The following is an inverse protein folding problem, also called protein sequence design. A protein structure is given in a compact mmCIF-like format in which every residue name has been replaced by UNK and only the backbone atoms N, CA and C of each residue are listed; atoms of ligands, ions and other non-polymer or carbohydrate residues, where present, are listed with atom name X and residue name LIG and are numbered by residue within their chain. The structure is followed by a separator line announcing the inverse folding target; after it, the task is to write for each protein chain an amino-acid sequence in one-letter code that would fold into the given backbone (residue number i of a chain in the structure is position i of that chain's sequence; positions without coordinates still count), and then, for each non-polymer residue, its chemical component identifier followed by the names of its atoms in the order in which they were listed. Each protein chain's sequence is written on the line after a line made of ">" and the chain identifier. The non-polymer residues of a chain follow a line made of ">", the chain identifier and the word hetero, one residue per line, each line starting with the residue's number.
data_IF_973474943799
#
_entry.id   IF_973474943799
#
_cell.length_a   1.000
_cell.length_b   1.000
_cell.length_c   1.000
_cell.angle_alpha   90.00
_cell.angle_beta   90.00
_cell.angle_gamma   90.00
#
_symmetry.space_group_name_H-M   'P 1'
#
loop_
_entity.id
_entity.type
_entity.pdbx_description
1 polymer ?
#
# COMPACT_ATOMS: atom_id res chain seq x y z
N UNK A 1 0.92 -2.55 38.08
CA UNK A 1 0.80 -1.89 36.84
C UNK A 1 -0.22 -2.72 36.66
N UNK A 2 -1.25 -2.42 35.64
CA UNK A 2 -2.13 -3.12 34.89
C UNK A 2 -1.58 -3.64 33.80
N UNK A 3 -1.88 -4.89 33.38
CA UNK A 3 -1.21 -5.77 32.95
C UNK A 3 -1.59 -5.99 31.17
N UNK A 4 -1.11 -5.37 30.16
CA UNK A 4 -1.34 -5.13 28.95
C UNK A 4 -2.31 -6.11 28.79
N UNK A 5 -3.96 -5.80 27.96
CA UNK A 5 -4.34 -6.47 27.55
C UNK A 5 -4.30 -7.31 26.40
N UNK A 6 -2.97 -7.18 25.64
CA UNK A 6 -3.20 -7.61 23.94
C UNK A 6 -1.52 -7.87 24.37
N UNK A 7 -1.03 -9.50 24.14
CA UNK A 7 0.88 -9.49 24.09
C UNK A 7 1.42 -8.78 22.75
N UNK A 8 0.43 -8.86 21.62
CA UNK A 8 0.75 -7.91 20.35
C UNK A 8 0.04 -7.25 19.78
N UNK A 9 0.30 -6.88 18.94
CA UNK A 9 -0.76 -5.91 17.81
C UNK A 9 -0.31 -6.02 16.27
N UNK A 10 -0.94 -6.55 15.44
CA UNK A 10 -0.12 -6.37 14.00
C UNK A 10 -1.66 -5.44 12.98
N UNK A 11 -0.85 -4.89 12.12
CA UNK A 11 -1.19 -4.12 11.29
C UNK A 11 -1.70 -4.32 9.91
N UNK A 12 -2.14 -4.57 9.08
CA UNK A 12 -2.04 -4.46 8.18
C UNK A 12 -1.72 -3.02 7.51
N UNK A 13 -0.83 -2.52 5.84
CA UNK A 13 -0.16 -1.90 5.65
C UNK A 13 -0.93 -1.01 4.73
N UNK A 14 -1.97 -1.06 3.42
CA UNK A 14 -2.46 -0.82 2.87
C UNK A 14 -3.35 -0.24 3.03
N UNK A 15 -3.78 1.30 3.27
CA UNK A 15 -5.13 1.70 3.63
C UNK A 15 -5.66 1.26 5.26
N UNK A 16 -4.23 1.29 6.10
CA UNK A 16 -4.47 0.77 7.45
C UNK A 16 -3.52 1.54 8.01
N UNK A 17 -1.91 1.23 7.89
CA UNK A 17 -0.86 1.94 8.53
C UNK A 17 -0.75 2.98 8.20
N UNK A 18 -0.57 2.95 6.28
CA UNK A 18 -0.11 3.76 5.85
C UNK A 18 -1.28 4.05 4.47
N UNK A 19 -1.43 5.30 4.26
CA UNK A 19 -2.06 5.92 2.97
C UNK A 19 -1.49 5.88 1.56
N UNK A 20 -1.44 4.62 0.88
CA UNK A 20 -0.62 4.52 -0.52
C UNK A 20 -1.37 4.64 -1.61
N UNK A 21 -2.63 4.83 -1.46
CA UNK A 21 -3.69 5.44 -2.50
C UNK A 21 -2.64 6.69 -3.82
N UNK A 22 -2.56 7.44 -3.03
CA UNK A 22 -1.44 8.84 -4.12
C UNK A 22 -1.03 8.51 -4.57
N UNK A 23 -0.08 7.09 -4.63
CA UNK A 23 1.24 6.70 -5.52
C UNK A 23 0.64 6.10 -6.16
N UNK A 24 -0.01 4.88 -6.03
CA UNK A 24 -1.21 4.27 -7.20
C UNK A 24 -1.82 5.59 -7.95
N UNK A 25 -2.33 5.97 -7.31
CA UNK A 25 -2.85 7.50 -8.33
C UNK A 25 -2.32 8.13 -9.48
N UNK A 26 -1.09 7.95 -8.64
CA UNK A 26 0.31 8.46 -9.77
C UNK A 26 0.51 7.84 -10.61
N UNK A 27 1.14 6.70 -10.48
CA UNK A 27 1.34 5.13 -11.63
C UNK A 27 0.02 4.99 -12.65
N UNK A 28 -1.20 5.10 -12.17
CA UNK A 28 -2.21 4.57 -13.29
C UNK A 28 -2.50 6.05 -13.68
N UNK A 29 -2.69 7.40 -13.28
CA UNK A 29 -3.00 8.15 -14.40
C UNK A 29 -1.51 8.65 -15.41
N UNK A 30 -0.13 8.45 -15.42
CA UNK A 30 1.00 7.53 -15.86
C UNK A 30 0.17 7.08 -17.01
N UNK A 31 -0.30 5.68 -16.83
CA UNK A 31 -0.23 4.75 -17.05
C UNK A 31 -1.36 4.98 -18.38
N UNK A 32 -2.34 5.68 -17.75
CA UNK A 32 -3.90 5.99 -18.78
C UNK A 32 -3.29 7.29 -19.83
N UNK A 33 -2.53 7.99 -19.37
CA UNK A 33 -1.70 8.98 -20.24
C UNK A 33 -0.94 8.42 -21.26
N UNK A 34 -0.29 7.37 -21.05
CA UNK A 34 0.64 6.77 -22.13
C UNK A 34 -0.62 5.81 -22.92
N UNK A 35 -1.77 5.38 -22.71
CA UNK A 35 -2.84 4.49 -23.48
C UNK A 35 -3.65 5.93 -24.09
N UNK A 36 -3.27 6.82 -24.08
CA UNK A 36 -4.09 8.11 -24.41
C UNK A 36 -5.74 7.82 -24.29
N UNK A 37 -5.87 7.07 -23.06
CA UNK A 37 -7.41 7.50 -21.75
C UNK A 37 -7.71 8.22 -20.66
N UNK A 38 -8.81 8.14 -20.75
CA UNK A 38 -9.26 9.42 -19.74
C UNK A 38 -8.39 8.98 -18.45
N UNK A 39 -7.76 10.36 -17.79
CA UNK A 39 -7.23 10.37 -16.55
C UNK A 39 -8.52 10.05 -15.21
N UNK A 40 -8.23 9.28 -13.97
CA UNK A 40 -9.18 9.19 -13.12
C UNK A 40 -8.76 10.07 -11.72
N UNK A 41 -9.80 10.19 -11.62
CA UNK A 41 -9.60 10.90 -9.64
C UNK A 41 -8.72 10.06 -8.34
N UNK A 42 -8.10 10.66 -7.68
CA UNK A 42 -7.27 10.21 -6.57
C UNK A 42 -8.96 9.54 -5.49
N UNK A 43 -9.75 10.17 -5.87
CA UNK A 43 -10.52 9.29 -4.35
C UNK A 43 -11.54 8.63 -5.40
N UNK A 44 -11.23 8.30 -6.60
CA UNK A 44 -11.83 6.62 -7.34
C UNK A 44 -10.84 5.55 -7.35
N UNK A 45 -9.57 5.72 -7.36
CA UNK A 45 -8.87 5.41 -7.04
C UNK A 45 -8.72 4.52 -6.04
N UNK A 46 -8.83 5.08 -5.19
CA UNK A 46 -9.05 4.67 -3.40
C UNK A 46 -10.05 3.49 -3.41
N UNK A 47 -11.20 3.25 -4.10
CA UNK A 47 -12.34 2.26 -3.83
C UNK A 47 -11.78 1.41 -5.01
N UNK A 48 -11.16 1.38 -5.92
CA UNK A 48 -10.48 0.55 -7.29
C UNK A 48 -9.43 -0.05 -6.52
N UNK A 49 -8.44 0.63 -5.22
CA UNK A 49 -7.12 -0.21 -5.44
C UNK A 49 -7.44 -1.44 -3.96
N UNK A 50 -9.00 -1.42 -3.29
CA UNK A 50 -8.49 -2.88 -2.88
C UNK A 50 -8.59 -3.84 -3.04
N UNK A 51 -8.77 -3.81 -4.56
CA UNK A 51 -8.39 -5.32 -4.82
C UNK A 51 -6.90 -5.22 -5.75
N UNK A 52 -6.15 -4.50 -5.30
CA UNK A 52 -4.85 -3.97 -6.07
C UNK A 52 -4.39 -3.64 -7.14
N UNK A 53 -3.55 -4.12 -7.87
CA UNK A 53 -3.50 -3.36 -9.50
C UNK A 53 -3.98 -4.52 -10.08
N UNK A 54 -5.07 -5.65 -9.56
CA UNK A 54 -5.71 -6.54 -10.44
C UNK A 54 -7.26 -5.80 -10.86
N UNK A 55 -7.47 -5.20 -9.83
CA UNK A 55 -8.70 -4.18 -9.56
C UNK A 55 -8.91 -2.97 -10.66
N UNK A 56 -7.88 -2.58 -10.33
CA UNK A 56 -7.38 -1.21 -11.55
C UNK A 56 -7.30 -1.33 -12.31
N UNK A 57 -6.19 -2.59 -12.94
CA UNK A 57 -6.28 -3.13 -14.62
C UNK A 57 -7.73 -3.60 -15.05
N UNK A 58 -8.35 -4.27 -14.49
CA UNK A 58 -9.86 -4.84 -14.80
C UNK A 58 -11.00 -3.71 -14.82
N UNK A 59 -10.87 -2.79 -13.86
CA UNK A 59 -12.09 -1.89 -14.14
C UNK A 59 -11.55 -0.80 -15.10
N UNK A 60 -10.44 0.04 -14.92
CA UNK A 60 -9.63 0.70 -16.10
C UNK A 60 -9.61 0.73 -17.09
N UNK A 61 -9.09 -0.76 -17.29
CA UNK A 61 -8.86 -1.01 -18.71
C UNK A 61 -10.06 -2.06 -19.54
N UNK A 62 -10.89 -2.50 -19.08
CA UNK A 62 -11.93 -3.68 -19.20
C UNK A 62 -11.53 -4.31 -19.88
N UNK A 63 -9.98 -5.56 -18.86
CA UNK A 63 -9.37 -6.64 -19.48
C UNK A 63 -9.54 -7.35 -18.08
N UNK A 64 -9.24 -8.62 -18.17
CA UNK A 64 -9.44 -9.91 -17.33
C UNK A 64 -8.30 -10.67 -17.14
N UNK A 65 -7.71 -11.57 -16.28
CA UNK A 65 -6.51 -12.39 -16.15
C UNK A 65 -6.52 -13.40 -17.75
N UNK A 66 -7.73 -13.77 -18.44
CA UNK A 66 -8.12 -14.34 -19.63
C UNK A 66 -7.22 -13.37 -21.13
N UNK A 67 -7.69 -12.24 -20.08
CA UNK A 67 -6.94 -11.19 -21.91
C UNK A 67 -5.46 -11.34 -22.13
N UNK A 68 -4.79 -11.96 -23.23
CA UNK A 68 -3.59 -11.50 -23.19
C UNK A 68 -2.45 -10.27 -23.20
N UNK A 69 -3.22 -9.20 -23.11
CA UNK A 69 -3.03 -7.80 -22.77
C UNK A 69 -3.14 -7.88 -21.07
N UNK A 70 -3.68 -8.27 -20.14
CA UNK A 70 -3.97 -8.49 -18.75
C UNK A 70 -2.07 -8.16 -18.35
N UNK A 71 -1.40 -9.12 -18.10
CA UNK A 71 -0.46 -8.96 -17.26
C UNK A 71 0.68 -7.61 -17.78
N UNK A 72 0.53 -8.23 -19.41
CA UNK A 72 1.62 -7.02 -19.73
C UNK A 72 1.06 -5.33 -19.34
N UNK A 73 -0.27 -5.20 -19.22
CA UNK A 73 -0.53 -4.07 -18.78
C UNK A 73 -0.63 -3.64 -17.23
N UNK A 74 -0.66 -4.73 -16.28
CA UNK A 74 -0.67 -4.87 -15.03
C UNK A 74 1.05 -4.61 -14.53
N UNK A 75 1.82 -5.31 -15.45
CA UNK A 75 3.30 -5.51 -15.06
C UNK A 75 3.86 -3.81 -15.38
N UNK A 76 3.52 -3.04 -16.48
CA UNK A 76 3.53 -1.85 -16.93
C UNK A 76 2.90 -0.89 -15.26
N UNK A 77 1.62 -1.18 -15.11
CA UNK A 77 0.94 -0.64 -13.91
C UNK A 77 2.21 -0.41 -12.96
N UNK A 78 2.99 -1.65 -12.39
CA UNK A 78 3.85 -1.97 -11.11
C UNK A 78 5.18 -1.54 -11.85
N UNK A 79 5.47 -1.78 -12.81
CA UNK A 79 6.72 -0.79 -12.82
C UNK A 79 6.68 0.75 -12.65
N UNK A 80 5.69 1.67 -13.20
CA UNK A 80 5.28 3.01 -13.07
C UNK A 80 5.18 3.03 -11.06
N UNK A 81 4.51 2.24 -10.71
CA UNK A 81 4.22 1.85 -9.07
C UNK A 81 5.52 2.14 -8.45
N UNK A 82 6.58 1.33 -9.02
CA UNK A 82 7.50 1.13 -7.88
C UNK A 82 8.42 2.14 -8.62
N UNK A 83 8.65 3.28 -9.76
CA UNK A 83 9.24 4.42 -9.53
C UNK A 83 9.03 5.40 -8.47
N UNK A 84 7.72 5.41 -7.73
CA UNK A 84 7.13 6.37 -7.49
C UNK A 84 6.28 5.83 -5.90
N UNK A 85 7.08 4.97 -5.95
CA UNK A 85 7.01 4.44 -4.39
C UNK A 85 7.31 5.27 -3.69
N UNK A 86 6.39 5.42 -2.21
CA UNK A 86 6.73 5.73 -1.25
C UNK A 86 6.94 7.79 -1.56
N UNK A 87 6.44 8.18 -2.57
CA UNK A 87 6.37 9.45 -3.04
C UNK A 87 5.83 10.27 -2.07
N UNK A 88 4.48 10.24 -2.11
CA UNK A 88 3.45 10.61 -1.37
C UNK A 88 2.76 9.90 -0.49
N UNK A 89 3.47 8.48 0.01
CA UNK A 89 2.65 7.82 0.70
C UNK A 89 2.94 8.36 2.25
N UNK A 90 1.70 7.93 3.31
CA UNK A 90 2.13 8.57 4.72
C UNK A 90 1.77 8.11 5.58
N UNK A 91 2.21 8.10 7.11
CA UNK A 91 1.15 7.30 7.76
C UNK A 91 -0.10 7.74 7.87
N UNK A 92 -1.45 7.09 8.47
CA UNK A 92 -2.64 7.82 8.49
C UNK A 92 -2.27 8.47 10.15
N UNK A 93 -3.48 9.94 9.89
CA UNK A 93 -3.07 10.68 11.85
C UNK A 93 -3.40 9.78 12.38
N UNK A 94 -2.24 9.55 13.31
CA UNK A 94 -2.68 8.75 15.11
C UNK A 94 -1.92 7.41 14.96
N UNK A 95 -1.53 7.28 13.75
CA UNK A 95 -0.75 6.23 13.61
C UNK A 95 0.25 5.55 14.36
N UNK A 96 1.32 7.05 14.09
CA UNK A 96 2.51 6.91 14.85
C UNK A 96 2.83 7.05 16.17
N UNK A 97 1.45 7.70 16.79
CA UNK A 97 1.43 8.26 18.31
C UNK A 97 1.37 6.81 18.92
N UNK A 98 -0.01 6.23 18.17
CA UNK A 98 -0.43 4.58 18.66
C UNK A 98 1.15 3.93 19.09
N UNK A 99 1.93 3.82 17.91
CA UNK A 99 3.13 2.99 17.35
C UNK A 99 3.55 3.53 18.98
N UNK A 100 4.32 4.48 18.71
CA UNK A 100 4.91 5.05 20.24
C UNK A 100 4.60 4.45 21.61
N UNK A 101 2.95 4.64 21.80
CA UNK A 101 1.99 3.85 22.82
C UNK A 101 2.74 2.59 22.70
N UNK A 102 2.64 1.85 21.98
CA UNK A 102 2.87 0.40 22.07
C UNK A 102 4.22 0.34 22.53
N UNK A 103 5.34 0.75 21.74
CA UNK A 103 6.33 0.34 22.46
C UNK A 103 6.59 0.86 23.64
N UNK A 104 6.29 2.11 24.16
CA UNK A 104 6.00 2.76 25.98
C UNK A 104 5.44 1.96 27.04
N UNK A 105 4.48 1.00 26.21
CA UNK A 105 3.94 -0.45 27.02
C UNK A 105 4.82 -1.42 27.07
N UNK A 106 6.00 -1.63 26.19
CA UNK A 106 6.66 -3.10 25.87
C UNK A 106 5.79 -3.99 25.23
N UNK A 107 5.01 -3.62 24.13
CA UNK A 107 3.61 -4.23 23.54
C UNK A 107 4.19 -4.03 22.31
N UNK A 108 4.95 -5.40 21.39
CA UNK A 108 5.76 -5.55 20.28
C UNK A 108 3.92 -5.17 19.14
N UNK A 109 4.53 -4.82 18.11
CA UNK A 109 3.83 -5.09 17.00
C UNK A 109 4.94 -5.05 15.70
N UNK A 110 3.93 -5.50 14.62
CA UNK A 110 4.33 -5.78 13.15
C UNK A 110 3.17 -5.36 12.33
N UNK A 111 3.37 -6.01 11.14
CA UNK A 111 2.56 -6.16 9.69
C UNK A 111 2.44 -7.25 9.43
N UNK A 112 1.09 -7.56 8.74
CA UNK A 112 1.04 -8.51 7.91
C UNK A 112 -0.13 -7.87 6.58
N UNK A 113 0.36 -8.05 5.46
CA UNK A 113 -0.21 -7.48 4.63
C UNK A 113 -0.36 -8.79 3.11
N UNK A 114 -1.10 -8.12 2.23
CA UNK A 114 -1.40 -8.85 1.07
C UNK A 114 -0.42 -8.16 -0.24
N UNK A 115 0.41 -7.47 0.26
CA UNK A 115 1.54 -6.48 -0.37
C UNK A 115 2.59 -7.55 -0.68
N UNK A 116 2.95 -7.18 -1.79
CA UNK A 116 4.46 -8.33 -2.07
C UNK A 116 5.22 -7.50 -1.49
N UNK A 117 6.29 -8.59 -0.75
CA UNK A 117 7.24 -7.90 0.19
C UNK A 117 8.58 -6.73 -0.84
N UNK A 118 8.75 -7.49 -1.65
CA UNK A 118 9.65 -5.74 -2.47
C UNK A 118 9.06 -4.49 -2.60
N UNK A 119 7.84 -4.42 -2.51
CA UNK A 119 7.23 -3.40 -2.55
C UNK A 119 7.28 -2.96 -0.42
N UNK A 120 6.71 -3.84 0.35
CA UNK A 120 6.63 -3.37 1.84
C UNK A 120 8.15 -3.16 2.59
N UNK A 121 8.88 -4.04 1.86
CA UNK A 121 10.35 -3.49 2.45
C UNK A 121 10.91 -1.93 1.67
N UNK A 122 10.46 -1.96 0.42
CA UNK A 122 11.04 -0.30 -0.17
C UNK A 122 10.54 0.62 0.31
N UNK A 123 9.24 0.54 1.06
CA UNK A 123 7.94 1.82 1.79
C UNK A 123 8.81 1.56 3.14
N UNK A 124 9.11 0.92 3.52
CA UNK A 124 9.56 0.97 5.09
C UNK A 124 10.97 1.35 4.95
N UNK A 125 11.85 1.56 4.42
CA UNK A 125 12.95 1.89 3.62
C UNK A 125 12.74 3.71 3.81
N UNK A 126 11.09 3.97 3.67
CA UNK A 126 11.68 5.69 3.25
C UNK A 126 10.43 6.33 4.33
N UNK A 127 9.71 5.85 4.95
CA UNK A 127 8.72 5.95 5.67
C UNK A 127 9.07 5.79 6.97
N UNK A 128 9.03 6.76 7.76
CA UNK A 128 9.74 6.91 9.71
C UNK A 128 8.34 6.54 10.28
N UNK A 129 8.27 5.44 10.61
CA UNK A 129 7.06 5.04 11.30
C UNK A 129 7.38 4.88 13.41
N UNK A 130 8.74 5.84 13.47
CA UNK A 130 9.20 5.90 14.35
C UNK A 130 9.78 5.00 15.54
N UNK A 131 9.28 3.77 15.14
CA UNK A 131 10.18 2.52 15.43
C UNK A 131 9.96 1.25 14.30
N UNK A 132 10.56 0.19 14.35
CA UNK A 132 10.35 -0.75 13.36
C UNK A 132 9.43 -2.36 14.03
N UNK A 133 8.58 -2.76 12.70
CA UNK A 133 7.88 -3.54 13.32
C UNK A 133 8.81 -4.84 13.53
N UNK A 134 8.24 -5.25 14.75
CA UNK A 134 8.69 -6.73 15.44
C UNK A 134 8.61 -7.64 14.20
N UNK A 135 7.65 -7.96 13.45
CA UNK A 135 8.05 -8.78 12.80
C UNK A 135 6.58 -8.06 10.91
N UNK A 136 7.28 -8.54 10.01
CA UNK A 136 6.43 -8.20 8.23
C UNK A 136 6.25 -9.40 8.12
N UNK A 137 4.74 -9.40 7.61
CA UNK A 137 4.84 -10.76 6.89
C UNK A 137 3.59 -10.75 5.31
N UNK A 138 4.66 -10.83 4.52
CA UNK A 138 4.22 -10.72 3.05
C UNK A 138 3.56 -11.86 2.28
N UNK A 139 3.13 -11.77 1.29
CA UNK A 139 2.60 -12.87 0.45
C UNK A 139 3.77 -13.78 -0.11
#
# INVERSE_FOLDING_TARGET
>A
MMKARFEAVLFDLDGTLLDTAPDFATATNILLRQKKLPQIKEQDIRTLISDGSAGIISKLFAINSSNPQYEKTRQELLNLYSRHLADQTLPFKGLVEILKKLDAHDIPWGIVTNKPEIYTNSILKKIDLSSYPKVVVCP
#
